data_IF_231096856265
#
_entry.id   IF_231096856265
#
_cell.length_a   1.000
_cell.length_b   1.000
_cell.length_c   1.000
_cell.angle_alpha   90.00
_cell.angle_beta   90.00
_cell.angle_gamma   90.00
#
_symmetry.space_group_name_H-M   'P 1'
#
loop_
_entity.id
_entity.type
_entity.pdbx_description
1 polymer ?
#
# COMPACT_ATOMS: atom_id res chain seq x y z
N UNK A 1 -10.25 -31.54 28.52
CA UNK A 1 -10.87 -30.97 26.97
C UNK A 1 -9.56 -31.33 26.04
N UNK A 2 -9.96 -31.74 25.28
CA UNK A 2 -9.00 -32.54 24.58
C UNK A 2 -8.57 -31.33 23.88
N UNK A 3 -7.35 -31.40 23.56
CA UNK A 3 -6.61 -30.23 22.56
C UNK A 3 -6.48 -30.13 21.35
N UNK A 4 -7.11 -31.36 20.64
CA UNK A 4 -6.91 -31.52 18.99
C UNK A 4 -8.92 -31.19 18.28
N UNK A 5 -9.85 -30.86 19.16
CA UNK A 5 -11.01 -30.35 19.08
C UNK A 5 -11.16 -29.21 17.83
N UNK A 6 -10.42 -27.88 18.66
CA UNK A 6 -9.90 -26.48 18.05
C UNK A 6 -10.04 -26.14 16.62
N UNK A 7 -9.84 -26.97 15.62
CA UNK A 7 -9.25 -26.42 14.51
C UNK A 7 -10.15 -26.64 13.33
N UNK A 8 -11.48 -26.60 13.26
CA UNK A 8 -12.67 -25.83 12.46
C UNK A 8 -13.75 -25.54 12.96
N UNK A 9 -13.64 -24.14 13.62
CA UNK A 9 -14.78 -23.25 13.65
C UNK A 9 -15.48 -22.52 12.62
N UNK A 10 -15.02 -22.87 11.40
CA UNK A 10 -15.65 -22.99 9.93
C UNK A 10 -15.69 -24.09 8.92
N UNK A 11 -16.73 -24.34 8.64
CA UNK A 11 -17.38 -24.83 7.47
C UNK A 11 -16.92 -23.93 6.27
N UNK A 12 -15.70 -24.32 5.35
CA UNK A 12 -15.36 -23.79 4.34
C UNK A 12 -16.11 -24.01 3.19
N UNK A 13 -16.84 -25.24 3.25
CA UNK A 13 -17.60 -25.45 2.14
C UNK A 13 -18.86 -24.75 2.00
N UNK A 14 -19.21 -24.34 3.07
CA UNK A 14 -20.53 -22.93 3.31
C UNK A 14 -20.23 -21.66 2.66
N UNK A 15 -18.68 -21.56 2.59
CA UNK A 15 -18.54 -19.99 2.20
C UNK A 15 -17.97 -19.75 0.94
N UNK A 16 -18.94 -18.85 0.12
CA UNK A 16 -18.71 -18.42 -1.11
C UNK A 16 -17.22 -18.26 -1.77
N UNK A 17 -16.83 -18.97 -2.97
CA UNK A 17 -16.14 -19.25 -3.46
C UNK A 17 -15.59 -18.69 -4.55
N UNK A 18 -15.40 -17.18 -4.80
CA UNK A 18 -15.14 -16.49 -6.01
C UNK A 18 -13.96 -16.10 -6.65
N UNK A 19 -14.22 -16.18 -7.69
CA UNK A 19 -12.71 -16.16 -8.28
C UNK A 19 -12.19 -14.38 -7.97
N UNK A 20 -11.32 -14.60 -6.99
CA UNK A 20 -10.72 -12.54 -7.11
C UNK A 20 -9.29 -12.83 -7.57
N UNK A 21 -9.23 -12.02 -8.30
CA UNK A 21 -7.80 -11.05 -8.67
C UNK A 21 -7.63 -9.76 -7.83
N UNK A 22 -6.32 -9.28 -7.29
CA UNK A 22 -6.04 -8.10 -6.52
C UNK A 22 -4.65 -7.83 -7.39
N UNK A 23 -5.08 -6.70 -8.16
CA UNK A 23 -3.92 -6.47 -8.88
C UNK A 23 -2.87 -4.99 -8.21
N UNK A 24 -1.80 -5.02 -8.24
CA UNK A 24 -1.20 -3.23 -7.90
C UNK A 24 -0.20 -3.35 -8.94
N UNK A 25 -0.13 -2.14 -9.34
CA UNK A 25 1.00 -1.33 -10.16
C UNK A 25 2.44 -1.24 -9.66
N UNK A 26 3.59 -2.27 -9.84
CA UNK A 26 4.95 -2.10 -9.11
C UNK A 26 5.23 -0.70 -8.65
N UNK A 27 5.32 -0.02 -7.98
CA UNK A 27 6.18 1.04 -7.45
C UNK A 27 5.42 2.16 -8.72
N UNK A 28 4.25 2.03 -8.60
CA UNK A 28 3.47 3.16 -9.86
C UNK A 28 4.07 3.80 -10.03
N UNK A 29 3.83 5.17 -9.78
CA UNK A 29 4.54 6.83 -9.95
C UNK A 29 6.05 6.39 -10.63
N UNK A 30 6.95 5.86 -10.27
CA UNK A 30 8.25 5.75 -10.23
C UNK A 30 8.38 4.96 -11.52
N UNK A 31 7.31 3.78 -11.73
CA UNK A 31 7.17 2.90 -12.84
C UNK A 31 6.91 3.89 -14.25
N UNK A 32 5.94 4.47 -14.13
CA UNK A 32 5.09 5.41 -14.81
C UNK A 32 6.50 6.35 -15.25
N UNK A 33 7.09 7.55 -14.50
CA UNK A 33 8.30 7.90 -15.34
C UNK A 33 9.57 7.45 -15.59
N UNK A 34 9.55 6.01 -15.31
CA UNK A 34 10.06 5.30 -16.03
C UNK A 34 9.99 5.11 -17.32
N UNK A 35 8.68 4.66 -17.76
CA UNK A 35 8.46 4.61 -19.27
C UNK A 35 8.36 5.49 -20.01
N UNK A 36 7.81 6.37 -19.50
CA UNK A 36 7.73 7.81 -19.97
C UNK A 36 9.46 8.24 -20.40
N UNK A 37 9.87 7.86 -19.65
CA UNK A 37 11.51 7.86 -20.28
C UNK A 37 12.38 6.67 -21.36
N UNK A 38 11.46 6.03 -21.85
CA UNK A 38 11.72 4.58 -22.23
C UNK A 38 13.04 4.33 -21.57
N UNK A 39 12.86 4.17 -19.85
CA UNK A 39 13.57 3.03 -18.93
C UNK A 39 12.70 1.89 -18.56
N UNK A 40 13.81 0.94 -18.20
CA UNK A 40 13.26 0.09 -17.32
C UNK A 40 12.39 -0.12 -15.95
N UNK A 41 11.79 -0.11 -15.86
CA UNK A 41 10.77 0.43 -14.38
C UNK A 41 11.96 -0.64 -13.35
N UNK A 42 12.18 -2.11 -13.43
CA UNK A 42 12.84 -3.17 -12.50
C UNK A 42 14.30 -2.62 -12.15
N UNK A 43 14.64 -1.83 -13.32
CA UNK A 43 16.12 -1.96 -13.67
C UNK A 43 16.99 -0.50 -13.15
N UNK A 44 15.95 0.78 -13.63
CA UNK A 44 16.33 1.83 -13.42
C UNK A 44 15.95 2.46 -11.85
N UNK A 45 17.28 2.98 -11.54
CA UNK A 45 17.27 3.69 -9.94
C UNK A 45 16.34 5.07 -10.22
N UNK A 46 15.09 5.32 -9.56
CA UNK A 46 14.13 6.71 -10.00
C UNK A 46 13.79 7.10 -9.01
N UNK A 47 13.22 7.88 -8.20
CA UNK A 47 12.67 8.62 -7.18
C UNK A 47 11.56 9.88 -7.62
N UNK A 48 10.19 9.54 -7.47
CA UNK A 48 9.51 10.42 -7.34
C UNK A 48 9.58 11.19 -6.27
N UNK A 49 10.17 12.98 -6.40
CA UNK A 49 10.01 13.32 -5.13
C UNK A 49 8.99 14.69 -5.27
N UNK A 50 8.56 15.35 -4.10
CA UNK A 50 7.46 16.35 -3.64
C UNK A 50 8.29 18.13 -4.30
N UNK A 51 9.70 17.64 -3.78
CA UNK A 51 10.54 18.54 -4.79
C UNK A 51 11.87 17.89 -4.70
N UNK A 52 12.19 17.70 -6.23
CA UNK A 52 13.38 17.14 -6.83
C UNK A 52 14.79 18.02 -6.55
N UNK A 53 14.44 18.91 -5.87
CA UNK A 53 15.63 20.03 -5.86
C UNK A 53 16.33 20.47 -4.62
N UNK A 54 16.31 19.63 -3.51
CA UNK A 54 16.35 20.14 -2.29
C UNK A 54 15.95 19.44 -1.29
N UNK A 55 16.91 19.14 -0.09
CA UNK A 55 16.36 18.28 0.79
C UNK A 55 15.40 17.93 1.92
N UNK A 56 13.74 19.19 1.90
CA UNK A 56 13.20 19.58 1.84
C UNK A 56 11.88 18.87 1.91
N UNK A 57 12.25 17.90 0.17
CA UNK A 57 11.29 17.20 -0.23
C UNK A 57 10.62 16.13 0.37
N UNK A 58 10.10 15.63 -0.39
CA UNK A 58 9.38 14.24 0.52
C UNK A 58 9.64 13.19 -0.92
N UNK A 59 10.23 11.51 -0.67
CA UNK A 59 9.83 10.42 -1.47
C UNK A 59 8.65 10.40 -1.17
N UNK A 60 8.01 10.31 -2.99
CA UNK A 60 6.63 9.95 -2.97
C UNK A 60 6.85 8.57 -3.39
N UNK A 61 7.16 8.07 -4.76
CA UNK A 61 7.44 6.62 -4.89
C UNK A 61 8.93 6.80 -5.59
N UNK A 62 9.32 5.43 -5.49
CA UNK A 62 11.02 5.03 -5.73
C UNK A 62 10.74 3.79 -6.68
N UNK A 63 11.64 3.57 -7.31
CA UNK A 63 11.29 2.45 -8.36
C UNK A 63 12.00 1.05 -7.25
N UNK A 64 11.64 0.27 -7.84
CA UNK A 64 12.26 -1.33 -6.90
C UNK A 64 14.03 -1.08 -7.11
N UNK A 65 14.96 -1.20 -7.67
CA UNK A 65 16.38 -0.61 -8.06
C UNK A 65 16.83 0.47 -7.03
N UNK A 66 15.98 1.76 -6.70
CA UNK A 66 16.55 2.87 -6.17
C UNK A 66 16.02 2.19 -4.41
N UNK A 67 15.07 1.23 -4.00
CA UNK A 67 14.62 1.01 -2.92
C UNK A 67 15.94 -0.52 -2.41
N UNK A 68 16.55 -0.68 -3.45
CA UNK A 68 17.19 -2.36 -3.01
C UNK A 68 18.83 -1.72 -2.50
N UNK A 69 19.02 -0.42 -3.44
CA UNK A 69 19.90 0.02 -3.64
C UNK A 69 20.30 1.18 -2.22
N UNK A 70 19.47 1.64 -2.23
CA UNK A 70 19.92 2.88 -1.24
C UNK A 70 18.87 2.61 0.52
N UNK A 71 18.08 1.08 0.26
CA UNK A 71 17.87 0.56 1.53
C UNK A 71 16.26 1.64 1.95
N UNK A 72 16.02 1.92 1.02
CA UNK A 72 14.75 3.33 1.18
C UNK A 72 13.45 2.35 1.46
N UNK A 73 12.67 3.03 2.45
CA UNK A 73 11.19 2.70 2.48
C UNK A 73 10.58 3.33 0.95
N UNK A 74 9.04 3.25 1.50
CA UNK A 74 8.29 3.66 0.55
C UNK A 74 8.00 5.31 0.45
N UNK A 75 7.73 5.50 1.65
CA UNK A 75 7.66 7.57 2.00
C UNK A 75 8.86 7.64 2.99
N UNK A 76 9.52 8.83 2.66
CA UNK A 76 10.93 9.21 3.17
C UNK A 76 11.06 10.53 2.80
N UNK A 77 11.75 11.30 4.21
CA UNK A 77 12.12 12.75 3.79
C UNK A 77 13.56 12.35 2.43
N UNK A 78 13.47 13.56 1.94
CA UNK A 78 14.57 13.83 1.14
C UNK A 78 16.06 14.17 1.97
N UNK A 79 15.52 14.35 3.48
CA UNK A 79 17.16 14.43 3.94
C UNK A 79 16.89 13.14 5.06
N UNK A 80 16.88 12.03 4.70
CA UNK A 80 16.69 11.01 5.28
C UNK A 80 17.17 9.52 3.91
N UNK A 81 18.07 10.85 2.70
CA UNK A 81 18.28 9.46 1.46
C UNK A 81 20.26 9.57 2.08
N UNK A 82 20.51 8.76 1.61
CA UNK A 82 22.42 7.99 1.76
C UNK A 82 23.26 9.20 1.19
N UNK A 83 22.66 9.84 0.33
CA UNK A 83 23.23 10.79 -0.43
C UNK A 83 22.36 12.46 -0.84
N UNK A 84 23.19 13.67 -0.80
CA UNK A 84 22.83 14.90 -1.17
C UNK A 84 22.48 15.33 -2.53
N UNK A 85 21.14 15.42 -2.63
CA UNK A 85 20.41 15.74 -3.80
C UNK A 85 21.48 16.84 -4.56
N UNK A 86 21.73 17.71 -4.44
CA UNK A 86 22.31 18.85 -5.41
C UNK A 86 23.88 18.18 -5.61
N UNK A 87 24.81 18.11 -4.82
CA UNK A 87 26.01 17.45 -4.62
C UNK A 87 26.28 15.56 -5.20
N UNK A 88 25.09 14.99 -4.92
CA UNK A 88 25.14 13.46 -5.35
C UNK A 88 26.16 12.82 -4.39
N UNK A 89 26.53 13.66 -3.69
CA UNK A 89 27.65 13.06 -2.33
C UNK A 89 26.85 11.75 -1.42
N UNK A 90 27.68 11.52 -0.80
CA UNK A 90 27.59 11.01 0.43
C UNK A 90 27.28 11.93 1.81
N UNK A 91 25.95 11.44 2.00
CA UNK A 91 25.56 11.82 3.22
C UNK A 91 25.35 11.84 4.65
N UNK A 92 26.83 11.93 5.12
CA UNK A 92 27.52 12.09 6.40
C UNK A 92 26.88 12.33 7.57
N UNK A 93 26.32 13.38 7.52
CA UNK A 93 25.23 13.37 8.61
C UNK A 93 23.95 12.53 8.87
N UNK A 94 23.39 12.21 7.71
CA UNK A 94 22.63 11.04 7.79
C UNK A 94 22.80 9.81 8.14
N UNK A 95 24.32 9.11 8.09
CA UNK A 95 24.90 7.85 8.27
C UNK A 95 24.85 7.91 9.68
N UNK A 96 25.41 9.17 10.52
CA UNK A 96 25.33 9.33 11.71
C UNK A 96 24.43 9.41 12.27
N UNK A 97 23.55 9.38 12.33
CA UNK A 97 22.07 9.55 12.82
C UNK A 97 21.45 8.30 12.86
N UNK A 98 22.23 7.59 12.26
CA UNK A 98 21.35 5.89 11.85
C UNK A 98 22.34 4.80 12.65
N UNK A 99 23.88 5.11 12.34
CA UNK A 99 24.85 3.89 12.65
C UNK A 99 25.32 4.65 13.60
N UNK A 100 25.27 4.14 14.89
CA UNK A 100 26.19 4.03 16.03
C UNK A 100 26.03 2.41 16.71
N UNK A 101 27.81 2.47 17.45
CA UNK A 101 27.47 1.36 17.77
C UNK A 101 27.07 1.13 19.17
N UNK A 102 27.48 -0.09 19.75
CA UNK A 102 26.79 -0.49 21.18
C UNK A 102 26.62 0.27 22.54
N UNK A 103 27.93 1.67 22.09
CA UNK A 103 28.10 2.48 23.59
C UNK A 103 27.60 3.45 22.93
N UNK A 104 26.83 3.99 21.76
CA UNK A 104 26.19 5.11 20.93
C UNK A 104 27.29 5.94 20.48
N UNK A 105 28.45 5.51 20.38
CA UNK A 105 28.92 6.44 19.53
C UNK A 105 29.03 6.02 17.56
N UNK A 106 29.10 7.39 17.00
CA UNK A 106 29.08 6.99 15.58
C UNK A 106 30.22 6.23 14.90
N UNK A 107 29.98 5.31 14.13
CA UNK A 107 30.46 4.47 13.49
C UNK A 107 30.60 5.27 11.96
N UNK A 108 32.20 4.58 11.27
CA UNK A 108 32.32 5.42 10.07
C UNK A 108 32.04 4.58 8.66
N UNK A 109 31.67 4.96 8.21
CA UNK A 109 31.60 4.32 6.80
C UNK A 109 32.54 3.51 6.19
N UNK A 110 32.32 2.32 5.69
CA UNK A 110 33.67 1.75 4.95
C UNK A 110 34.18 3.08 3.23
N UNK A 111 34.87 2.97 2.76
CA UNK A 111 35.32 3.82 1.77
C UNK A 111 34.46 3.00 0.62
N UNK A 112 34.60 1.67 0.44
CA UNK A 112 33.94 1.00 -0.71
C UNK A 112 31.98 1.33 -0.98
N UNK A 113 31.54 1.48 0.80
CA UNK A 113 30.27 1.49 0.52
C UNK A 113 29.71 3.33 0.18
N UNK A 114 30.69 4.40 0.79
CA UNK A 114 30.85 5.80 0.38
C UNK A 114 30.72 5.48 -1.20
N UNK A 115 31.57 5.10 -1.95
CA UNK A 115 31.81 4.92 -3.13
C UNK A 115 30.96 4.04 -4.37
N UNK A 116 29.97 3.29 -3.46
CA UNK A 116 28.93 2.79 -4.26
C UNK A 116 27.40 3.70 -4.19
N UNK A 117 27.28 3.96 -2.87
CA UNK A 117 26.47 5.04 -2.83
C UNK A 117 26.21 5.97 -3.30
N UNK A 118 27.78 6.92 -3.94
CA UNK A 118 27.68 8.34 -4.48
C UNK A 118 27.90 7.71 -6.18
N UNK A 119 28.44 6.36 -6.84
CA UNK A 119 28.36 5.92 -8.25
C UNK A 119 26.66 5.77 -8.25
N UNK A 120 25.71 5.35 -7.33
CA UNK A 120 24.50 5.12 -7.75
C UNK A 120 23.76 6.20 -7.48
N UNK A 121 23.95 7.26 -6.84
CA UNK A 121 23.08 8.51 -6.84
C UNK A 121 23.36 9.18 -7.42
N UNK A 122 24.59 9.44 -8.37
CA UNK A 122 25.05 10.21 -9.68
C UNK A 122 24.01 9.03 -10.92
N UNK A 123 23.48 8.07 -11.23
CA UNK A 123 23.14 7.24 -11.78
C UNK A 123 21.55 7.25 -11.64
N UNK A 124 20.87 7.90 -10.69
CA UNK A 124 19.43 7.66 -10.15
C UNK A 124 18.68 8.86 -10.75
N UNK A 125 17.79 8.84 -11.29
CA UNK A 125 16.61 10.10 -11.66
C UNK A 125 16.15 10.33 -10.21
N UNK A 126 15.63 11.86 -10.20
CA UNK A 126 14.84 12.52 -9.34
C UNK A 126 14.08 13.30 -10.14
N UNK A 127 12.89 13.21 -10.05
CA UNK A 127 11.83 13.59 -10.73
C UNK A 127 10.14 13.83 -9.96
N UNK A 128 10.13 15.32 -10.43
CA UNK A 128 8.77 15.48 -9.71
C UNK A 128 7.55 14.99 -10.45
N UNK A 129 6.69 14.75 -9.24
CA UNK A 129 5.76 14.53 -9.38
C UNK A 129 4.13 15.00 -10.59
N UNK A 130 3.77 13.68 -11.44
CA UNK A 130 3.03 13.97 -12.56
C UNK A 130 1.60 13.74 -12.50
N UNK A 131 1.19 14.21 -11.39
CA UNK A 131 -0.37 13.39 -10.71
C UNK A 131 -1.51 13.26 -11.76
N UNK A 132 -1.48 14.16 -13.25
CA UNK A 132 -2.67 14.02 -13.94
C UNK A 132 -2.06 12.99 -14.77
N UNK A 133 -1.13 12.60 -15.17
CA UNK A 133 -0.26 11.77 -15.86
C UNK A 133 -0.41 9.99 -15.22
N UNK A 134 -0.50 10.12 -13.65
CA UNK A 134 -0.80 8.80 -13.06
C UNK A 134 -2.29 8.71 -12.83
N UNK A 135 -2.98 9.38 -12.94
CA UNK A 135 -4.54 8.87 -12.82
C UNK A 135 -4.97 8.44 -14.64
N UNK A 136 -4.24 9.27 -15.34
CA UNK A 136 -4.41 8.37 -16.89
C UNK A 136 -3.82 7.35 -17.25
N UNK A 137 -2.81 6.65 -16.47
CA UNK A 137 -2.18 5.86 -16.32
C UNK A 137 -3.08 4.66 -16.06
N UNK A 138 -3.89 4.97 -15.04
CA UNK A 138 -5.40 4.27 -13.90
C UNK A 138 -6.30 3.67 -15.22
N UNK A 139 -6.75 4.74 -15.65
CA UNK A 139 -7.46 4.84 -16.40
C UNK A 139 -7.38 3.49 -17.75
N UNK A 140 -6.31 3.60 -17.91
CA UNK A 140 -5.81 2.76 -19.34
C UNK A 140 -5.76 1.30 -18.42
N UNK A 141 -4.70 1.16 -17.43
CA UNK A 141 -5.08 -0.27 -16.32
C UNK A 141 -6.54 -0.48 -16.52
N UNK A 142 -7.05 0.34 -15.99
CA UNK A 142 -8.67 -0.18 -15.89
C UNK A 142 -9.19 -0.42 -16.97
N UNK A 143 -9.04 0.18 -18.48
CA UNK A 143 -9.57 -0.29 -19.35
C UNK A 143 -8.91 -1.84 -19.67
N UNK A 144 -7.45 -2.14 -19.48
CA UNK A 144 -7.09 -3.52 -19.99
C UNK A 144 -8.20 -4.33 -18.84
N UNK A 145 -8.41 -3.63 -17.85
CA UNK A 145 -9.21 -5.16 -16.72
C UNK A 145 -10.36 -5.31 -17.20
N UNK A 146 -11.06 -4.10 -18.40
CA UNK A 146 -12.30 -4.52 -18.58
C UNK A 146 -12.53 -5.72 -19.35
N UNK A 147 -11.09 -5.84 -20.00
CA UNK A 147 -10.93 -7.69 -21.24
C UNK A 147 -11.14 -8.52 -20.44
N UNK A 148 -11.26 -8.25 -19.22
CA UNK A 148 -10.98 -9.82 -18.09
C UNK A 148 -12.36 -10.20 -17.56
N UNK A 149 -13.28 -8.77 -17.17
CA UNK A 149 -14.50 -9.22 -16.29
C UNK A 149 -15.25 -7.68 -16.59
N UNK A 150 -16.41 -7.59 -16.70
CA UNK A 150 -17.53 -6.35 -16.70
C UNK A 150 -16.94 -4.99 -15.93
N UNK A 151 -16.97 -3.85 -15.91
CA UNK A 151 -16.54 -2.88 -14.65
C UNK A 151 -17.30 -2.52 -13.47
N UNK A 152 -18.60 -3.21 -13.27
CA UNK A 152 -18.60 -3.08 -12.18
C UNK A 152 -18.41 -4.52 -11.36
N UNK A 153 -17.99 -5.36 -11.99
CA UNK A 153 -16.75 -6.23 -11.33
C UNK A 153 -15.46 -5.82 -10.87
N UNK A 154 -14.67 -4.79 -11.13
CA UNK A 154 -14.12 -3.79 -10.78
C UNK A 154 -14.06 -3.50 -9.78
N UNK A 155 -13.31 -2.85 -8.71
CA UNK A 155 -13.67 -2.10 -7.99
C UNK A 155 -11.27 -1.49 -7.75
N UNK A 156 -11.62 -0.09 -8.27
CA UNK A 156 -10.66 0.88 -8.36
C UNK A 156 -10.27 0.60 -6.51
N UNK A 157 -9.43 0.26 -5.56
CA UNK A 157 -9.30 0.61 -4.06
C UNK A 157 -8.71 1.77 -4.25
N UNK A 158 -7.19 1.61 -5.25
CA UNK A 158 -6.54 2.61 -5.10
C UNK A 158 -6.01 3.36 -6.57
N UNK A 159 -5.60 4.34 -6.41
CA UNK A 159 -5.01 4.42 -7.66
C UNK A 159 -3.75 3.76 -8.83
N UNK A 160 -3.16 2.59 -7.87
CA UNK A 160 -2.67 1.47 -8.62
C UNK A 160 -2.86 -0.38 -7.83
N UNK A 161 -3.98 0.35 -7.05
CA UNK A 161 -4.63 -0.94 -7.31
C UNK A 161 -5.76 -1.64 -7.30
N UNK A 162 -6.64 -2.68 -7.77
CA UNK A 162 -8.11 -2.91 -8.09
C UNK A 162 -8.01 -4.70 -7.46
N UNK A 163 -9.50 -4.50 -7.27
CA UNK A 163 -10.17 -5.95 -7.38
C UNK A 163 -10.95 -5.93 -8.29
N UNK A 164 -10.58 -7.14 -8.96
CA UNK A 164 -11.33 -8.00 -10.35
C UNK A 164 -12.24 -9.51 -9.92
N UNK A 165 -13.40 -9.18 -9.68
CA UNK A 165 -14.08 -10.92 -9.68
C UNK A 165 -13.86 -10.94 -11.10
N UNK A 166 -13.31 -12.56 -11.46
CA UNK A 166 -13.20 -12.76 -12.86
C UNK A 166 -14.41 -14.27 -12.47
N UNK A 167 -14.87 -14.50 -11.60
CA UNK A 167 -16.18 -15.81 -11.06
C UNK A 167 -16.43 -16.59 -12.76
N UNK A 168 -17.31 -15.14 -13.41
CA UNK A 168 -17.88 -15.73 -14.40
C UNK A 168 -17.44 -15.58 -15.95
N UNK A 169 -16.04 -15.41 -15.89
CA UNK A 169 -14.89 -15.05 -17.14
C UNK A 169 -14.04 -16.80 -17.33
N UNK A 170 -14.00 -16.85 -15.77
CA UNK A 170 -12.90 -18.24 -16.19
C UNK A 170 -13.06 -19.25 -17.00
N UNK A 171 -14.54 -19.57 -17.49
CA UNK A 171 -14.92 -20.52 -18.51
C UNK A 171 -14.81 -19.92 -19.78
N UNK A 172 -15.01 -18.58 -19.98
CA UNK A 172 -14.96 -17.90 -21.07
C UNK A 172 -13.55 -17.72 -21.64
N UNK A 173 -12.26 -17.86 -20.98
CA UNK A 173 -11.12 -18.14 -21.22
C UNK A 173 -10.57 -19.10 -21.36
N UNK A 174 -10.45 -19.84 -20.56
CA UNK A 174 -10.16 -21.16 -20.25
C UNK A 174 -11.80 -22.54 -20.56
N UNK A 175 -12.05 -22.62 -21.04
CA UNK A 175 -13.50 -23.59 -21.13
C UNK A 175 -12.70 -25.02 -20.82
N UNK A 176 -11.42 -25.54 -21.89
CA UNK A 176 -10.95 -26.82 -21.58
C UNK A 176 -10.38 -27.21 -20.07
N UNK A 177 -10.01 -25.91 -19.19
CA UNK A 177 -9.37 -26.17 -18.05
C UNK A 177 -10.49 -26.50 -16.52
N UNK A 178 -10.51 -27.47 -16.27
CA UNK A 178 -11.06 -27.64 -15.21
C UNK A 178 -10.53 -27.46 -13.76
N UNK A 179 -9.44 -27.37 -13.46
CA UNK A 179 -9.07 -25.89 -12.25
C UNK A 179 -9.34 -25.17 -12.41
N UNK A 180 -9.90 -24.35 -11.84
CA UNK A 180 -10.54 -23.20 -11.44
C UNK A 180 -8.97 -22.03 -10.75
N UNK A 181 -8.64 -22.91 -9.83
CA UNK A 181 -7.08 -22.08 -9.67
C UNK A 181 -6.10 -21.71 -10.70
N UNK A 182 -6.19 -22.99 -11.54
CA UNK A 182 -5.10 -23.23 -12.55
C UNK A 182 -5.61 -22.08 -13.77
N UNK A 183 -6.57 -21.88 -14.14
CA UNK A 183 -7.77 -20.60 -14.93
C UNK A 183 -7.74 -19.46 -14.39
N UNK A 184 -7.86 -19.23 -13.50
CA UNK A 184 -7.57 -18.12 -12.06
C UNK A 184 -5.56 -17.52 -12.60
N UNK A 185 -4.76 -18.57 -12.35
CA UNK A 185 -3.30 -18.33 -12.92
C UNK A 185 -2.81 -17.46 -13.97
N UNK A 186 -3.90 -18.57 -15.10
CA UNK A 186 -3.65 -18.02 -16.65
C UNK A 186 -4.08 -16.63 -16.55
N UNK A 187 -5.30 -16.48 -16.44
CA UNK A 187 -5.67 -15.25 -16.66
C UNK A 187 -4.78 -13.88 -16.00
N UNK A 188 -4.43 -14.25 -15.05
CA UNK A 188 -3.52 -12.97 -13.99
C UNK A 188 -2.48 -13.12 -14.58
N UNK A 189 -1.87 -14.07 -15.49
CA UNK A 189 -0.42 -14.32 -16.74
C UNK A 189 -0.59 -13.43 -17.47
N UNK A 190 -2.14 -13.76 -18.31
CA UNK A 190 -3.01 -12.43 -19.75
C UNK A 190 -2.56 -11.44 -19.07
N UNK A 191 -3.63 -11.54 -18.30
CA UNK A 191 -3.80 -9.74 -17.56
C UNK A 191 -1.85 -9.05 -17.27
N UNK A 192 -1.17 -9.22 -16.98
CA UNK A 192 0.36 -8.80 -16.65
C UNK A 192 0.93 -8.83 -17.97
N UNK A 193 1.01 -9.56 -18.93
CA UNK A 193 1.31 -9.41 -20.40
C UNK A 193 0.84 -8.12 -20.70
N UNK A 194 -0.20 -8.43 -21.24
CA UNK A 194 -1.29 -7.55 -21.41
C UNK A 194 -0.80 -6.13 -20.99
N UNK A 195 -0.90 -5.59 -19.82
CA UNK A 195 -0.23 -4.52 -19.47
C UNK A 195 1.08 -4.00 -18.95
N UNK A 196 2.14 -5.13 -19.64
CA UNK A 196 3.10 -5.01 -19.75
C UNK A 196 3.21 -4.56 -21.10
N UNK A 197 3.02 -5.74 -21.70
CA UNK A 197 3.20 -5.03 -23.36
C UNK A 197 2.42 -3.62 -23.67
N UNK A 198 1.23 -3.69 -23.77
CA UNK A 198 0.55 -1.81 -23.71
C UNK A 198 0.85 -0.96 -23.27
N UNK A 199 1.54 -0.81 -21.44
CA UNK A 199 1.82 0.26 -21.01
C UNK A 199 3.48 0.18 -20.34
N UNK A 200 3.61 -0.90 -20.50
CA UNK A 200 5.63 -1.16 -20.39
C UNK A 200 5.41 -1.35 -18.49
N UNK A 201 4.20 -1.58 -17.93
CA UNK A 201 3.87 -1.49 -16.36
C UNK A 201 3.88 -2.63 -15.68
N UNK A 202 4.97 -3.23 -14.94
CA UNK A 202 4.43 -4.50 -14.50
C UNK A 202 3.70 -4.21 -13.13
N UNK A 203 2.89 -5.26 -12.70
CA UNK A 203 1.58 -5.33 -11.65
C UNK A 203 2.37 -7.03 -11.20
N UNK A 204 1.52 -6.70 -9.88
CA UNK A 204 2.02 -7.68 -8.97
C UNK A 204 0.25 -8.33 -9.02
N UNK A 205 0.27 -9.28 -8.61
CA UNK A 205 -1.24 -10.17 -8.77
C UNK A 205 -1.22 -11.06 -7.58
N UNK A 206 -2.85 -10.87 -7.05
CA UNK A 206 -2.83 -11.91 -6.12
C UNK A 206 -4.35 -12.78 -5.92
N UNK A 207 -3.94 -13.66 -5.80
CA UNK A 207 -5.55 -14.40 -6.00
C UNK A 207 -6.28 -15.24 -5.18
N UNK A 208 -7.54 -15.10 -4.85
CA UNK A 208 -7.93 -15.94 -3.80
C UNK A 208 -9.48 -16.07 -4.09
N UNK A 209 -10.08 -17.06 -3.11
CA UNK A 209 -11.22 -17.30 -2.86
C UNK A 209 -12.48 -16.11 -2.27
N UNK A 210 -12.10 -14.72 -1.93
CA UNK A 210 -12.93 -14.01 -1.37
C UNK A 210 -11.50 -12.51 -1.36
N UNK A 211 -12.08 -11.40 -1.34
CA UNK A 211 -11.10 -10.38 -1.50
C UNK A 211 -10.11 -10.24 -0.72
N UNK A 212 -10.42 -10.41 0.76
CA UNK A 212 -9.45 -10.57 1.96
C UNK A 212 -8.15 -11.46 1.55
N UNK A 213 -8.59 -12.96 0.85
CA UNK A 213 -7.45 -13.98 0.64
C UNK A 213 -6.44 -13.14 -0.44
N UNK A 214 -7.02 -12.72 -1.60
CA UNK A 214 -6.85 -12.29 -2.98
C UNK A 214 -5.80 -11.01 -2.49
N UNK A 215 -6.19 -9.99 -1.50
CA UNK A 215 -5.18 -9.12 -0.67
C UNK A 215 -3.98 -9.42 -0.40
N UNK A 216 -4.30 -10.67 0.51
CA UNK A 216 -3.11 -10.87 1.49
C UNK A 216 -2.36 -11.66 0.63
N UNK A 217 -2.49 -12.45 -0.19
CA UNK A 217 -1.68 -12.89 -1.55
C UNK A 217 -0.99 -12.64 -2.23
N UNK A 218 -1.75 -10.83 -2.65
CA UNK A 218 -0.48 -9.86 -3.12
C UNK A 218 0.45 -9.71 -2.30
N UNK A 219 0.36 -8.70 -1.21
CA UNK A 219 0.82 -8.34 -0.30
C UNK A 219 2.03 -9.17 0.27
N UNK A 220 1.84 -10.53 0.82
CA UNK A 220 2.49 -11.04 1.66
C UNK A 220 3.33 -12.33 0.73
N UNK A 221 2.61 -12.51 -0.10
CA UNK A 221 3.69 -13.83 -1.13
C UNK A 221 4.05 -13.14 -2.32
N UNK A 222 2.35 -12.31 -3.37
CA UNK A 222 3.04 -12.31 -4.45
C UNK A 222 4.04 -10.83 -5.19
N UNK A 223 4.26 -10.03 -4.74
CA UNK A 223 5.57 -9.11 -4.09
C UNK A 223 6.84 -9.63 -4.27
N UNK A 224 6.93 -10.92 -3.22
CA UNK A 224 8.19 -11.67 -2.66
C UNK A 224 8.34 -12.88 -4.58
N UNK A 225 7.37 -13.23 -5.08
CA UNK A 225 7.46 -14.17 -6.05
C UNK A 225 8.03 -13.41 -6.93
N UNK A 226 8.97 -14.07 -7.96
CA UNK A 226 9.74 -13.82 -9.00
C UNK A 226 8.60 -13.95 -10.23
N UNK A 227 7.56 -14.70 -10.47
CA UNK A 227 6.39 -14.44 -11.29
C UNK A 227 5.53 -13.19 -10.97
N UNK A 228 5.67 -12.62 -9.73
CA UNK A 228 4.49 -11.11 -9.26
C UNK A 228 3.31 -11.93 -9.07
N UNK A 229 3.29 -13.30 -8.60
CA UNK A 229 1.58 -13.77 -8.69
C UNK A 229 1.81 -14.48 -7.30
N UNK A 230 0.63 -14.99 -6.63
CA UNK A 230 0.67 -15.68 -5.58
C UNK A 230 -1.08 -16.12 -5.58
N UNK A 231 -1.23 -17.25 -4.66
CA UNK A 231 -3.15 -17.79 -4.18
C UNK A 231 -2.82 -17.95 -3.00
N UNK A 232 -4.24 -17.36 -2.67
CA UNK A 232 -4.14 -18.33 -1.40
C UNK A 232 -6.04 -18.41 -1.26
N UNK A 233 -6.05 -20.11 -1.17
CA UNK A 233 -7.39 -20.38 -0.60
C UNK A 233 -7.73 -20.41 0.46
N UNK A 234 -9.12 -20.69 0.41
CA UNK A 234 -9.64 -21.31 1.91
C UNK A 234 -8.56 -22.24 3.07
N UNK A 235 -8.53 -23.20 2.07
CA UNK A 235 -7.66 -24.63 2.97
C UNK A 235 -6.48 -24.20 3.04
N UNK A 236 -5.68 -22.89 2.83
CA UNK A 236 -4.24 -22.43 2.96
C UNK A 236 -4.31 -21.41 4.34
N UNK A 237 -5.44 -21.26 4.68
CA UNK A 237 -6.09 -20.44 5.83
C UNK A 237 -4.60 -20.62 7.14
N UNK A 238 -4.82 -21.78 7.22
CA UNK A 238 -3.92 -22.64 8.73
C UNK A 238 -2.57 -21.93 8.41
N UNK A 239 -2.15 -22.24 7.07
CA UNK A 239 -0.07 -22.77 6.44
C UNK A 239 0.48 -21.41 6.43
N UNK A 240 -0.77 -20.06 5.68
CA UNK A 240 -0.43 -19.31 5.49
C UNK A 240 -0.44 -17.89 6.26
N UNK A 241 -1.55 -17.65 6.34
CA UNK A 241 -2.14 -16.61 7.22
C UNK A 241 -1.50 -16.82 8.84
N UNK A 242 -1.89 -18.12 9.46
CA UNK A 242 -1.72 -18.17 10.69
C UNK A 242 -0.20 -18.33 10.92
N UNK A 243 0.37 -18.12 10.00
CA UNK A 243 2.03 -18.44 9.77
C UNK A 243 2.66 -16.97 9.64
N UNK A 244 1.89 -15.81 8.93
CA UNK A 244 2.30 -14.28 9.22
C UNK A 244 3.05 -14.11 10.69
N UNK A 245 4.58 -13.92 10.59
CA UNK A 245 5.57 -13.38 11.02
C UNK A 245 5.25 -12.32 12.30
N UNK A 246 4.21 -11.33 11.81
CA UNK A 246 3.89 -10.03 12.27
C UNK A 246 2.62 -9.88 11.78
N UNK A 247 1.88 -9.43 13.20
CA UNK A 247 0.76 -9.37 13.14
C UNK A 247 0.16 -7.97 12.31
N UNK A 248 0.77 -7.17 12.34
CA UNK A 248 1.07 -5.76 10.96
C UNK A 248 1.24 -6.19 9.80
N UNK A 249 1.13 -7.57 9.18
CA UNK A 249 1.40 -8.15 7.78
C UNK A 249 0.05 -8.19 7.44
N UNK A 250 -0.78 -8.30 8.26
CA UNK A 250 -2.34 -8.82 7.95
C UNK A 250 -3.05 -7.24 7.72
N UNK A 251 -3.94 -7.40 6.24
CA UNK A 251 -4.18 -6.42 5.96
C UNK A 251 -5.52 -5.96 6.90
N UNK A 252 -5.57 -4.65 7.33
CA UNK A 252 -6.49 -4.12 8.45
C UNK A 252 -5.88 -4.16 10.06
N UNK A 253 -4.60 -5.03 10.18
CA UNK A 253 -4.14 -4.42 11.70
C UNK A 253 -2.94 -3.56 11.56
N UNK A 254 -2.79 -2.53 12.11
CA UNK A 254 -1.87 -1.25 12.18
C UNK A 254 -1.20 -1.65 14.16
N UNK A 255 -0.23 -0.64 13.64
CA UNK A 255 0.53 -1.25 14.81
C UNK A 255 -0.30 -0.56 16.12
N UNK A 256 -1.27 0.03 15.88
CA UNK A 256 -2.12 0.40 16.86
C UNK A 256 -3.25 -0.74 17.44
N UNK A 257 -3.84 -1.31 16.47
CA UNK A 257 -4.66 -2.09 16.78
C UNK A 257 -3.69 -3.61 17.14
N UNK A 258 -2.55 -4.16 16.91
CA UNK A 258 -1.52 -5.05 17.41
C UNK A 258 -1.55 -4.53 18.69
N UNK A 259 -1.06 -3.66 19.15
CA UNK A 259 -0.70 -3.29 20.64
C UNK A 259 -2.05 -3.83 21.62
N UNK A 260 -3.72 -2.99 21.02
CA UNK A 260 -4.67 -3.43 21.45
C UNK A 260 -4.75 -4.83 21.47
N UNK A 261 -4.81 -5.73 20.79
CA UNK A 261 -4.97 -6.99 20.44
C UNK A 261 -3.99 -7.87 21.51
N UNK A 262 -2.72 -7.70 21.64
CA UNK A 262 -1.42 -7.52 22.95
C UNK A 262 -2.00 -7.44 23.92
N UNK A 263 -2.52 -6.42 24.39
CA UNK A 263 -3.31 -6.10 25.77
C UNK A 263 -4.23 -7.15 26.46
N UNK A 264 -4.96 -7.81 25.21
CA UNK A 264 -5.82 -9.05 25.40
C UNK A 264 -5.24 -10.18 25.27
N UNK A 265 -3.67 -10.66 25.34
CA UNK A 265 -3.32 -11.62 25.53
C UNK A 265 -2.78 -12.44 23.50
N UNK A 266 -3.36 -11.51 22.56
CA UNK A 266 -4.04 -12.50 21.42
C UNK A 266 -2.24 -11.60 20.50
N UNK A 267 -1.15 -12.16 20.07
CA UNK A 267 0.34 -11.52 19.54
C UNK A 267 0.13 -12.16 18.41
N UNK A 268 -0.75 -13.33 17.65
CA UNK A 268 -0.38 -13.79 16.19
C UNK A 268 -1.82 -14.01 15.23
N UNK A 269 -1.97 -14.01 14.29
CA UNK A 269 -3.16 -14.20 13.78
C UNK A 269 -3.81 -15.65 13.88
N UNK A 270 -2.88 -16.71 14.26
CA UNK A 270 -3.30 -17.68 14.59
C UNK A 270 -4.09 -17.83 16.14
N UNK A 271 -3.54 -17.27 17.13
CA UNK A 271 -4.50 -16.42 18.15
C UNK A 271 -5.82 -15.82 18.19
N UNK A 272 -5.84 -14.97 17.46
CA UNK A 272 -7.06 -14.25 17.06
C UNK A 272 -7.94 -15.31 16.16
N UNK A 273 -7.48 -15.76 15.45
CA UNK A 273 -8.11 -16.95 14.52
C UNK A 273 -8.93 -17.86 15.75
N UNK A 274 -8.40 -18.16 16.98
CA UNK A 274 -9.10 -19.03 18.03
C UNK A 274 -9.67 -18.24 19.27
N UNK A 275 -9.62 -16.85 19.01
CA UNK A 275 -10.27 -15.91 20.16
C UNK A 275 -11.54 -15.93 20.46
N UNK A 276 -12.11 -15.55 21.68
CA UNK A 276 -13.57 -15.30 21.64
C UNK A 276 -14.04 -14.19 21.21
N UNK A 277 -14.68 -13.89 20.16
CA UNK A 277 -15.45 -13.37 19.28
C UNK A 277 -16.48 -12.28 19.74
N UNK A 278 -16.85 -12.50 20.99
CA UNK A 278 -17.73 -11.83 21.45
C UNK A 278 -17.22 -11.01 22.39
N UNK A 279 -15.42 -11.38 23.11
CA UNK A 279 -14.80 -10.41 23.80
C UNK A 279 -14.20 -9.62 22.89
N UNK A 280 -13.85 -10.13 21.24
CA UNK A 280 -13.02 -9.10 20.32
C UNK A 280 -14.63 -8.00 20.07
N UNK A 281 -15.28 -8.25 19.81
CA UNK A 281 -16.54 -7.37 19.91
C UNK A 281 -16.85 -6.53 21.21
N UNK A 282 -16.88 -6.88 22.58
CA UNK A 282 -16.95 -5.95 23.68
C UNK A 282 -15.87 -4.84 23.70
N UNK A 283 -14.17 -5.62 23.28
CA UNK A 283 -13.28 -4.50 23.53
C UNK A 283 -12.69 -4.10 22.37
N UNK A 284 -13.20 -4.65 21.08
CA UNK A 284 -12.57 -3.59 19.67
C UNK A 284 -13.60 -3.17 18.57
N UNK A 285 -15.02 -3.53 19.21
CA UNK A 285 -16.50 -3.09 18.62
C UNK A 285 -16.38 -4.08 17.47
N UNK A 286 -17.15 -3.55 16.26
CA UNK A 286 -17.63 -4.46 14.71
C UNK A 286 -16.25 -4.86 14.06
N UNK A 287 -15.08 -3.84 14.54
CA UNK A 287 -13.71 -3.74 13.63
C UNK A 287 -13.27 -5.47 14.39
N UNK A 288 -13.11 -5.50 15.74
CA UNK A 288 -13.00 -6.49 16.53
C UNK A 288 -13.52 -8.09 15.81
N UNK A 289 -14.53 -8.23 15.73
CA UNK A 289 -15.37 -9.33 15.31
C UNK A 289 -15.03 -9.48 13.56
N UNK A 290 -14.61 -8.54 13.25
CA UNK A 290 -14.01 -8.10 11.35
C UNK A 290 -13.30 -8.84 12.03
N UNK A 291 -11.80 -8.82 12.52
CA UNK A 291 -10.76 -9.28 12.70
C UNK A 291 -10.95 -10.77 12.49
N UNK A 292 -11.96 -11.20 13.71
CA UNK A 292 -11.70 -12.69 14.16
C UNK A 292 -12.33 -13.63 13.02
N UNK A 293 -12.76 -12.86 12.03
CA UNK A 293 -13.79 -13.63 10.89
C UNK A 293 -12.54 -13.49 9.66
N UNK A 294 -11.73 -12.28 9.48
CA UNK A 294 -10.50 -11.95 8.38
C UNK A 294 -9.74 -13.16 8.45
N UNK A 295 -8.92 -13.42 10.28
CA UNK A 295 -8.20 -14.14 10.62
C UNK A 295 -8.26 -15.94 10.55
N UNK A 296 -9.39 -16.22 10.03
CA UNK A 296 -10.14 -17.25 9.76
C UNK A 296 -10.45 -17.34 8.04
N UNK A 297 -10.07 -16.42 7.04
CA UNK A 297 -9.86 -16.04 5.89
C UNK A 297 -11.49 -15.57 5.40
N UNK A 298 -12.44 -15.50 6.76
CA UNK A 298 -13.90 -15.04 5.82
C UNK A 298 -13.92 -14.01 5.68
N UNK A 299 -14.08 -13.33 4.51
CA UNK A 299 -14.82 -12.11 4.09
C UNK A 299 -16.16 -12.31 2.93
N UNK A 300 -17.16 -11.46 3.18
CA UNK A 300 -17.81 -11.63 2.94
C UNK A 300 -18.68 -10.52 1.53
N UNK A 301 -17.54 -9.79 1.71
CA UNK A 301 -17.41 -8.25 0.60
C UNK A 301 -17.54 -8.42 -0.96
N UNK A 302 -18.68 -7.80 -1.54
CA UNK A 302 -18.77 -7.73 -2.86
C UNK A 302 -18.18 -6.88 -3.60
N UNK A 303 -17.39 -7.39 -4.25
CA UNK A 303 -16.32 -6.49 -5.43
C UNK A 303 -17.56 -5.24 -5.67
N UNK A 304 -18.61 -5.83 -6.43
CA UNK A 304 -19.92 -4.92 -7.25
C UNK A 304 -20.11 -4.09 -5.90
N UNK A 305 -20.41 -3.93 -4.79
CA UNK A 305 -20.96 -3.43 -3.53
C UNK A 305 -19.93 -2.02 -3.33
N UNK A 306 -20.80 -0.73 -3.69
CA UNK A 306 -20.50 0.46 -4.04
C UNK A 306 -20.79 0.77 -2.47
N UNK A 307 -19.37 1.45 -1.92
CA UNK A 307 -19.55 1.74 -0.08
C UNK A 307 -20.19 3.43 -0.19
N UNK A 308 -21.19 2.99 0.34
CA UNK A 308 -21.75 4.85 0.13
C UNK A 308 -21.91 5.21 2.00
N UNK A 309 -21.07 6.28 1.53
CA UNK A 309 -20.47 6.78 3.23
C UNK A 309 -21.57 7.76 3.63
N UNK A 310 -22.15 7.22 5.00
CA UNK A 310 -23.42 7.91 5.51
C UNK A 310 -22.76 9.59 6.02
N UNK A 311 -21.35 9.86 5.83
CA UNK A 311 -21.25 11.57 5.96
C UNK A 311 -19.78 11.10 5.26
N UNK A 312 -19.76 12.81 4.49
CA UNK A 312 -18.86 13.05 3.65
C UNK A 312 -17.83 14.06 4.02
N UNK A 313 -16.65 14.10 4.24
CA UNK A 313 -15.63 15.27 4.67
C UNK A 313 -14.69 15.95 3.76
N UNK A 314 -13.99 17.19 3.59
CA UNK A 314 -13.20 17.93 2.87
C UNK A 314 -12.70 17.76 3.63
N UNK A 315 -11.51 17.62 3.12
CA UNK A 315 -10.20 18.45 4.40
C UNK A 315 -9.10 18.86 2.90
N UNK A 316 -8.19 19.93 3.60
CA UNK A 316 -7.00 20.27 3.29
C UNK A 316 -5.46 20.34 4.35
N UNK A 317 -4.49 19.66 4.04
CA UNK A 317 -3.31 19.47 4.46
C UNK A 317 -1.95 20.29 3.66
N UNK A 318 -1.36 20.81 4.83
CA UNK A 318 0.13 21.26 3.96
C UNK A 318 1.19 21.09 5.57
N UNK A 319 2.14 21.05 4.71
CA UNK A 319 3.18 20.65 5.76
C UNK A 319 4.15 22.43 5.39
N UNK A 320 3.96 23.31 6.64
CA UNK A 320 4.70 24.29 6.69
C UNK A 320 6.60 24.27 6.23
N UNK A 321 6.42 25.38 5.43
CA UNK A 321 8.29 24.98 5.41
C UNK A 321 9.37 25.70 6.34
N UNK A 322 8.78 26.56 7.64
CA UNK A 322 9.28 26.71 9.26
C UNK A 322 8.21 27.13 9.91
N UNK A 323 8.12 26.76 11.07
CA UNK A 323 7.75 27.48 11.88
C UNK A 323 7.16 28.68 12.36
N UNK A 324 5.58 28.83 12.11
CA UNK A 324 4.69 29.83 11.73
C UNK A 324 4.27 30.21 13.77
N UNK A 325 5.23 31.68 13.88
CA UNK A 325 4.71 32.03 15.43
C UNK A 325 3.89 33.08 15.64
N UNK A 326 4.01 33.97 14.68
CA UNK A 326 2.40 35.29 14.14
C UNK A 326 1.63 34.55 14.20
N UNK A 327 0.54 35.81 15.01
CA UNK A 327 -0.40 35.09 14.56
C UNK A 327 -1.24 35.53 12.78
N UNK A 328 -0.62 36.22 12.56
CA UNK A 328 -0.88 37.16 11.10
C UNK A 328 -0.90 35.99 9.79
N UNK A 329 0.47 35.12 10.51
CA UNK A 329 1.45 34.33 9.49
C UNK A 329 0.56 33.29 9.15
N UNK A 330 -0.41 32.94 10.44
CA UNK A 330 -1.01 31.46 11.01
C UNK A 330 -2.52 31.70 10.17
N UNK A 331 -3.14 33.02 10.22
CA UNK A 331 -4.46 32.97 9.93
C UNK A 331 -4.32 33.50 8.58
N UNK A 332 -3.37 33.87 7.94
CA UNK A 332 -2.78 33.43 6.51
C UNK A 332 -3.07 32.40 5.76
N UNK A 333 -2.49 31.54 6.27
CA UNK A 333 -2.35 29.58 6.33
C UNK A 333 -3.50 29.42 6.36
N UNK A 334 -4.60 29.39 7.01
CA UNK A 334 -5.81 28.87 7.69
C UNK A 334 -6.54 29.93 6.61
N UNK A 335 -6.64 30.99 5.87
CA UNK A 335 -7.36 31.42 5.29
C UNK A 335 -7.28 30.86 3.44
N UNK A 336 -5.79 30.76 3.36
CA UNK A 336 -5.72 30.06 2.29
C UNK A 336 -6.36 28.67 2.02
N UNK A 337 -5.71 28.10 3.21
CA UNK A 337 -6.85 26.21 3.24
C UNK A 337 -7.83 26.48 3.66
N UNK A 338 -8.43 27.27 3.96
CA UNK A 338 -10.29 27.80 3.68
C UNK A 338 -10.82 28.27 2.24
N UNK A 339 -10.20 28.66 1.36
CA UNK A 339 -10.60 28.96 0.39
C UNK A 339 -10.51 27.97 -0.63
N UNK A 340 -9.23 27.00 -0.50
CA UNK A 340 -9.04 26.03 -1.22
C UNK A 340 -10.09 24.80 -0.90
N UNK A 341 -10.46 24.86 0.31
CA UNK A 341 -11.51 24.24 0.70
C UNK A 341 -13.37 24.46 -0.18
N UNK A 342 -13.17 25.87 0.34
CA UNK A 342 -14.50 26.55 -0.45
C UNK A 342 -14.35 26.54 -2.12
N UNK A 343 -13.46 26.73 -2.38
CA UNK A 343 -13.53 26.10 -4.37
C UNK A 343 -13.86 24.41 -4.81
N UNK A 344 -12.92 23.89 -3.83
CA UNK A 344 -13.57 22.33 -4.04
C UNK A 344 -14.80 22.01 -3.37
N UNK A 345 -15.61 22.43 -2.09
CA UNK A 345 -17.05 22.63 -2.38
C UNK A 345 -17.64 22.81 -3.01
N UNK A 346 -17.57 24.02 -3.67
CA UNK A 346 -18.79 24.78 -4.84
C UNK A 346 -18.48 23.64 -6.03
N UNK A 347 -16.96 23.47 -6.47
CA UNK A 347 -17.02 22.43 -7.76
C UNK A 347 -17.90 21.22 -7.50
N UNK A 348 -17.73 20.56 -6.32
CA UNK A 348 -18.61 19.46 -6.33
C UNK A 348 -20.34 20.09 -6.05
N UNK A 349 -20.62 20.82 -5.72
CA UNK A 349 -21.96 21.29 -5.75
C UNK A 349 -22.52 20.90 -3.82
N UNK A 350 -21.31 20.88 -3.44
CA UNK A 350 -21.43 21.10 -1.85
C UNK A 350 -21.84 22.43 -0.87
N UNK A 351 -22.33 21.63 0.47
CA UNK A 351 -22.62 22.71 1.53
C UNK A 351 -21.38 21.96 2.73
N UNK A 352 -21.09 22.78 3.60
CA UNK A 352 -20.65 22.27 4.36
C UNK A 352 -21.18 23.15 5.78
N UNK A 353 -21.16 22.71 6.62
CA UNK A 353 -21.99 23.11 8.21
C UNK A 353 -20.91 22.99 9.60
N UNK A 354 -19.99 22.75 9.25
CA UNK A 354 -19.18 22.87 10.42
C UNK A 354 -17.60 23.09 9.53
N UNK A 355 -16.09 23.71 9.86
CA UNK A 355 -15.18 23.45 9.63
C UNK A 355 -14.18 23.63 11.05
N UNK A 356 -13.15 23.21 11.01
CA UNK A 356 -12.48 22.87 12.15
C UNK A 356 -11.04 22.89 11.68
N UNK A 357 -10.28 23.89 11.72
CA UNK A 357 -9.00 24.03 11.71
C UNK A 357 -8.33 23.00 12.84
N UNK A 358 -7.33 22.67 12.65
CA UNK A 358 -6.08 21.74 13.31
C UNK A 358 -4.97 21.66 13.33
N UNK A 359 -3.96 22.50 13.90
CA UNK A 359 -2.60 22.58 13.85
C UNK A 359 -1.68 22.06 14.78
N UNK A 360 -0.61 21.49 14.13
CA UNK A 360 -0.10 20.74 15.12
C UNK A 360 1.68 20.93 15.30
N UNK A 361 2.25 21.19 16.43
CA UNK A 361 3.79 22.07 16.89
C UNK A 361 4.76 20.68 16.82
N UNK A 362 5.30 21.13 16.04
CA UNK A 362 6.42 20.58 15.69
C UNK A 362 6.79 18.57 17.04
N UNK A 363 6.80 18.81 17.51
CA UNK A 363 7.22 18.21 19.07
C UNK A 363 6.51 16.21 18.32
N UNK A 364 5.77 16.16 17.69
CA UNK A 364 4.77 14.75 17.34
C UNK A 364 4.85 14.20 16.01
N UNK A 365 5.42 15.60 15.03
CA UNK A 365 6.17 15.36 13.57
C UNK A 365 5.99 13.70 13.19
N UNK A 366 6.87 13.44 13.98
CA UNK A 366 7.64 11.70 13.86
C UNK A 366 6.21 10.56 14.04
N UNK A 367 4.69 10.91 14.33
CA UNK A 367 3.76 9.82 14.33
C UNK A 367 2.27 9.95 13.70
N UNK A 368 2.27 11.14 13.12
CA UNK A 368 1.40 11.19 11.78
C UNK A 368 1.37 11.64 10.68
N UNK A 369 2.54 11.51 10.02
CA UNK A 369 2.88 11.08 8.41
C UNK A 369 2.96 9.86 8.27
N UNK A 370 2.59 8.29 9.07
CA UNK A 370 2.26 7.23 9.21
C UNK A 370 0.66 6.63 9.49
N UNK A 371 -0.46 7.95 9.55
CA UNK A 371 -1.47 7.64 9.92
C UNK A 371 -2.47 8.59 8.95
N UNK A 372 -2.60 9.16 7.54
CA UNK A 372 -3.03 9.52 6.73
C UNK A 372 -3.19 8.55 5.62
#
# INVERSE_FOLDING_TARGET
MDKHKLNNFFDYSLEPRRAILFEDVKSNYASIECVQRNLNPLTTSLCVMSRADNTKGLTLASSPTFKKVFGMKNISRASDLPFIIETRKFNFPQWYRTHTDIYGQRTEPTLQHVAFIESWAKRTWLVPPQMQLYVDYKIKVTEILTNYTSIEEIHSYSIDESFLDITESLNFFYPDIRNRYEQMNLIALDLQREILDKLGLYVTVGMGDNPLLAKLAMDNYAKHNQNMRALIRYEDVPSKLWTLPKMTDFWGIGKRTEKRLNKLGISSIKELANADPLLLKQKLGTIGLQHFFHANGIDESNVREKYIPKSSSFSNSQILPRDYHKQKEIELVIKEMAENLAIRLRKGGRMASNLSPVSYTHLRAHETAANL
#
